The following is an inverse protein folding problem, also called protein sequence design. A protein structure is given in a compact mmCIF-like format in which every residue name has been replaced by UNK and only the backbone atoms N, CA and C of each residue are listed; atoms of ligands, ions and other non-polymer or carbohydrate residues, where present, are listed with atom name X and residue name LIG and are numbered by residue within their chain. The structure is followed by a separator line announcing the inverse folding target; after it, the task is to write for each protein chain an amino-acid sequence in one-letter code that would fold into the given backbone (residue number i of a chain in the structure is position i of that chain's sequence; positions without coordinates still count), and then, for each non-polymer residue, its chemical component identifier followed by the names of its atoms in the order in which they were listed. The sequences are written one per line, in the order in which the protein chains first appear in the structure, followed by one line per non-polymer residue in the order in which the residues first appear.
data_IF_469015165808
#
_entry.id   IF_469015165808
#
_cell.length_a   1.000
_cell.length_b   1.000
_cell.length_c   1.000
_cell.angle_alpha   90.00
_cell.angle_beta   90.00
_cell.angle_gamma   90.00
#
_symmetry.space_group_name_H-M   'P 1'
#
loop_
_entity.id
_entity.type
_entity.pdbx_description
1 polymer ?
#
# COMPACT_ATOMS: atom_id res chain seq x y z
N UNK A 1 17.98 25.48 -7.20
CA UNK A 1 16.14 25.26 -7.51
C UNK A 1 16.58 23.91 -8.35
N UNK A 2 15.40 23.28 -7.57
CA UNK A 2 15.26 21.74 -7.67
C UNK A 2 14.19 21.85 -8.75
N UNK A 3 14.67 21.15 -9.66
CA UNK A 3 14.38 21.04 -11.72
C UNK A 3 12.53 20.76 -11.29
N UNK A 4 11.49 20.84 -10.85
CA UNK A 4 10.36 21.12 -10.64
C UNK A 4 9.32 21.96 -10.50
N UNK A 5 10.20 22.97 -10.03
CA UNK A 5 9.50 24.48 -9.44
C UNK A 5 8.75 25.04 -10.19
N UNK A 6 8.72 24.84 -11.19
CA UNK A 6 7.88 25.68 -12.81
C UNK A 6 6.78 25.15 -12.75
N UNK A 7 6.41 23.44 -12.91
CA UNK A 7 5.57 22.58 -13.38
C UNK A 7 4.85 22.60 -12.44
N UNK A 8 5.00 22.01 -10.91
CA UNK A 8 4.67 21.80 -9.57
C UNK A 8 4.24 22.93 -8.74
N UNK A 9 4.78 24.30 -9.19
CA UNK A 9 4.20 25.77 -8.74
C UNK A 9 3.05 25.43 -7.98
N UNK A 10 2.89 25.73 -7.23
CA UNK A 10 1.20 25.92 -6.19
C UNK A 10 0.47 24.20 -5.76
N UNK A 11 1.39 23.19 -6.20
CA UNK A 11 0.83 21.84 -5.53
C UNK A 11 1.94 20.91 -4.28
N UNK A 12 1.35 21.11 -3.22
CA UNK A 12 1.31 20.80 -2.13
C UNK A 12 1.85 19.25 -2.40
N UNK A 13 3.16 18.44 -1.48
CA UNK A 13 3.07 16.76 -1.68
C UNK A 13 2.43 16.44 -0.43
N UNK A 14 1.71 15.21 -0.37
CA UNK A 14 0.83 14.96 0.24
C UNK A 14 1.44 13.60 1.10
N UNK A 15 2.57 12.88 0.36
CA UNK A 15 2.73 11.78 0.97
C UNK A 15 4.26 11.66 -0.12
N UNK A 16 4.87 10.93 0.77
CA UNK A 16 6.60 10.96 0.08
C UNK A 16 6.65 8.96 0.39
N UNK A 17 7.00 8.29 -0.35
CA UNK A 17 7.82 6.93 -0.73
C UNK A 17 9.00 7.09 -1.53
N UNK A 18 10.60 7.01 -0.27
CA UNK A 18 11.68 6.57 -1.38
C UNK A 18 12.30 5.34 -1.16
N UNK A 19 12.33 4.89 -1.83
CA UNK A 19 13.31 3.73 -2.90
C UNK A 19 14.80 3.55 -2.32
N UNK A 20 15.10 3.60 -1.29
CA UNK A 20 17.42 3.07 -1.79
C UNK A 20 17.78 2.20 -2.61
N UNK A 21 17.29 1.76 -3.32
CA UNK A 21 17.61 0.74 -3.92
C UNK A 21 17.25 1.39 -5.67
N UNK A 22 16.09 1.65 -6.19
CA UNK A 22 15.67 2.66 -6.96
C UNK A 22 16.32 3.84 -7.06
N UNK A 23 17.20 4.51 -6.20
CA UNK A 23 17.23 6.01 -5.59
C UNK A 23 16.34 7.01 -6.46
N UNK A 24 15.31 6.49 -5.48
CA UNK A 24 13.82 7.58 -6.33
C UNK A 24 12.40 7.04 -5.62
N UNK A 25 12.16 8.65 -5.13
CA UNK A 25 11.01 9.01 -4.65
C UNK A 25 9.96 8.70 -5.75
N UNK A 26 8.47 8.11 -4.95
CA UNK A 26 7.38 8.19 -5.50
C UNK A 26 6.59 8.98 -4.57
N UNK A 27 6.11 10.11 -5.22
CA UNK A 27 4.84 11.00 -4.43
C UNK A 27 4.12 11.12 -4.66
N UNK A 28 2.96 11.39 -4.21
CA UNK A 28 1.33 11.87 -4.02
C UNK A 28 1.18 13.39 -3.55
N UNK A 29 0.87 13.83 -5.38
CA UNK A 29 1.12 15.87 -4.80
C UNK A 29 -0.41 16.19 -5.53
N UNK A 30 -0.71 17.50 -5.19
CA UNK A 30 -2.03 18.19 -5.33
C UNK A 30 -3.44 18.13 -4.94
N UNK A 31 -4.43 18.12 -4.62
CA UNK A 31 -5.18 18.41 -3.89
C UNK A 31 -6.27 16.88 -3.65
N UNK A 32 -6.85 16.93 -2.99
CA UNK A 32 -8.02 15.44 -3.32
C UNK A 32 -8.33 15.09 -4.38
N UNK A 33 -9.17 16.14 -5.42
CA UNK A 33 -9.97 15.91 -6.59
C UNK A 33 -8.43 15.46 -7.41
N UNK A 34 -7.49 15.96 -7.54
CA UNK A 34 -6.56 16.71 -8.81
C UNK A 34 -5.44 15.83 -8.10
N UNK A 35 -5.28 14.44 -7.33
CA UNK A 35 -4.15 14.01 -6.73
C UNK A 35 -3.72 13.42 -7.89
N UNK A 36 -2.47 12.94 -8.19
CA UNK A 36 -1.54 12.23 -9.19
C UNK A 36 -0.58 11.64 -8.29
N UNK A 37 0.62 10.53 -9.20
CA UNK A 37 1.94 10.20 -8.40
C UNK A 37 2.79 11.00 -9.27
N UNK A 38 3.76 11.87 -8.89
CA UNK A 38 5.16 11.74 -9.43
C UNK A 38 6.37 10.92 -9.47
N UNK A 39 7.19 10.45 -10.05
CA UNK A 39 8.48 10.15 -9.65
C UNK A 39 9.28 11.31 -9.54
N UNK A 40 10.36 11.45 -8.79
CA UNK A 40 11.62 11.94 -8.64
C UNK A 40 12.91 11.70 -8.39
N UNK A 41 13.52 11.04 -8.99
CA UNK A 41 15.29 10.58 -9.08
C UNK A 41 15.77 11.68 -8.03
N UNK A 42 16.63 10.38 -6.84
CA UNK A 42 17.11 10.86 -5.86
C UNK A 42 18.40 12.04 -6.49
N UNK A 43 18.92 11.74 -7.61
CA UNK A 43 19.61 12.79 -8.52
C UNK A 43 19.30 14.06 -8.69
N UNK A 44 17.44 14.11 -8.99
CA UNK A 44 16.94 15.94 -8.69
C UNK A 44 17.11 16.24 -7.68
N UNK A 45 17.46 16.36 -6.21
CA UNK A 45 17.90 17.23 -5.42
C UNK A 45 19.51 17.23 -5.33
N UNK A 46 20.03 16.70 -5.95
CA UNK A 46 21.49 17.81 -5.74
C UNK A 46 22.05 18.66 -6.98
N UNK A 47 20.45 19.42 -7.16
CA UNK A 47 20.48 20.76 -7.80
C UNK A 47 20.70 20.08 -9.70
N UNK A 48 20.89 18.84 -9.89
CA UNK A 48 20.62 18.64 -11.49
C UNK A 48 18.76 18.81 -11.75
N UNK A 49 19.13 19.79 -12.91
CA UNK A 49 17.53 20.01 -13.51
C UNK A 49 17.02 18.95 -13.95
N UNK A 50 16.50 17.72 -13.32
CA UNK A 50 15.66 17.25 -13.79
C UNK A 50 14.27 16.81 -13.66
N UNK A 51 13.46 17.01 -14.51
CA UNK A 51 12.15 17.37 -14.29
C UNK A 51 11.48 15.91 -13.60
N UNK A 52 10.49 16.35 -12.90
CA UNK A 52 9.29 15.38 -12.17
C UNK A 52 9.13 14.38 -12.97
N UNK A 53 8.93 13.35 -13.19
CA UNK A 53 7.96 12.10 -13.74
C UNK A 53 6.77 11.93 -13.64
N UNK A 54 5.93 12.45 -14.78
CA UNK A 54 4.81 12.28 -14.53
C UNK A 54 4.41 10.98 -14.55
N UNK A 55 3.04 10.21 -13.89
CA UNK A 55 3.18 8.74 -13.82
C UNK A 55 1.24 9.07 -14.02
N UNK A 56 1.60 8.56 -15.34
CA UNK A 56 0.10 8.65 -16.59
C UNK A 56 -1.01 7.48 -15.89
N UNK A 57 -2.25 7.83 -15.80
CA UNK A 57 -3.39 7.04 -15.42
C UNK A 57 -3.40 7.86 -13.89
N UNK A 58 -2.71 8.07 -12.96
CA UNK A 58 -3.17 7.90 -11.21
C UNK A 58 -3.85 9.60 -11.39
N UNK A 59 -4.72 10.18 -11.49
CA UNK A 59 -4.98 11.27 -11.64
C UNK A 59 -6.22 11.15 -10.65
N UNK A 60 -6.59 11.80 -9.58
CA UNK A 60 -8.09 11.95 -8.78
C UNK A 60 -6.97 10.16 -7.78
N UNK A 61 -6.27 9.56 -7.50
CA UNK A 61 -5.62 8.79 -6.67
C UNK A 61 -5.76 8.98 -4.84
N UNK A 62 -6.02 8.11 -4.30
CA UNK A 62 -6.11 8.32 -2.32
C UNK A 62 -5.25 7.56 -1.68
N UNK A 63 -4.75 6.18 -2.79
CA UNK A 63 -3.64 5.59 -1.72
C UNK A 63 -2.29 5.33 -2.63
N UNK A 64 -1.32 5.28 -1.92
CA UNK A 64 -0.07 4.83 -2.78
C UNK A 64 0.86 3.58 -1.98
N UNK A 65 1.42 3.02 -2.00
CA UNK A 65 2.64 2.31 -1.34
C UNK A 65 3.29 1.87 -2.43
N UNK A 66 4.60 1.37 -1.83
CA UNK A 66 5.68 0.89 -2.37
C UNK A 66 6.60 -0.63 -1.93
N UNK A 67 7.14 -1.33 -2.41
CA UNK A 67 7.96 -2.25 -2.02
C UNK A 67 8.73 -3.25 -2.81
N UNK A 68 9.74 -3.88 -2.67
CA UNK A 68 10.41 -4.45 -3.50
C UNK A 68 9.44 -5.96 -3.58
N UNK A 69 10.21 -6.83 -4.61
CA UNK A 69 9.32 -8.35 -5.14
C UNK A 69 10.13 -9.44 -4.24
N UNK A 70 9.30 -10.20 -4.44
CA UNK A 70 10.43 -11.32 -3.70
C UNK A 70 11.82 -11.73 -4.31
N UNK A 71 12.08 -12.82 -3.63
CA UNK A 71 13.65 -12.86 -3.29
C UNK A 71 14.19 -13.51 -4.99
N UNK A 72 12.90 -14.54 -5.42
CA UNK A 72 13.21 -14.67 -6.87
C UNK A 72 12.53 -13.80 -7.88
N UNK A 73 12.37 -12.36 -7.30
CA UNK A 73 11.65 -11.16 -8.54
C UNK A 73 12.50 -9.68 -8.13
N UNK A 74 13.70 -9.60 -8.24
CA UNK A 74 14.51 -8.46 -7.72
C UNK A 74 13.94 -7.04 -8.16
N UNK A 75 12.59 -6.88 -8.49
CA UNK A 75 12.09 -5.83 -9.21
C UNK A 75 11.41 -4.92 -8.15
N UNK A 76 11.12 -3.87 -8.08
CA UNK A 76 10.43 -3.02 -7.32
C UNK A 76 9.13 -2.56 -7.71
N UNK A 77 8.35 -2.47 -7.01
CA UNK A 77 6.77 -2.12 -7.18
C UNK A 77 6.62 -0.76 -6.53
N UNK A 78 5.31 0.02 -7.01
CA UNK A 78 4.68 0.76 -6.72
C UNK A 78 3.32 0.20 -7.13
N UNK A 79 2.55 1.08 -6.18
CA UNK A 79 0.95 0.54 -6.15
C UNK A 79 0.32 2.12 -5.53
N UNK A 80 -0.78 2.60 -6.38
CA UNK A 80 -1.73 3.56 -6.58
C UNK A 80 -3.08 2.90 -6.50
N UNK A 81 -3.97 2.70 -5.61
CA UNK A 81 -5.72 3.04 -5.79
C UNK A 81 -6.18 4.36 -6.04
N UNK A 82 -7.31 3.84 -7.59
CA UNK A 82 -8.44 5.00 -7.65
C UNK A 82 -9.24 4.63 -7.81
N UNK A 83 -10.50 5.55 -6.70
CA UNK A 83 -11.90 4.88 -6.65
C UNK A 83 -11.66 3.60 -6.56
N UNK A 84 -12.28 2.38 -7.56
CA UNK A 84 -12.24 0.62 -6.84
C UNK A 84 -11.15 -0.02 -7.89
N UNK A 85 -10.48 0.57 -8.04
CA UNK A 85 -9.10 -0.02 -8.91
C UNK A 85 -8.03 0.20 -8.21
N UNK A 86 -6.64 -0.74 -7.93
CA UNK A 86 -5.63 -0.76 -7.52
C UNK A 86 -4.97 -0.98 -8.82
N UNK A 87 -3.50 -0.15 -9.37
CA UNK A 87 -2.74 0.19 -10.04
C UNK A 87 -1.41 -0.41 -9.59
N UNK A 88 -1.11 -1.15 -10.56
CA UNK A 88 0.70 -2.03 -9.92
C UNK A 88 1.51 -1.28 -10.94
N UNK A 89 2.51 -0.97 -11.01
CA UNK A 89 3.76 -0.57 -11.47
C UNK A 89 5.01 -1.05 -10.93
N UNK A 90 5.44 -1.62 -11.95
CA UNK A 90 6.88 -1.74 -11.83
C UNK A 90 7.95 -0.76 -12.01
N UNK A 91 8.99 -0.40 -11.09
CA UNK A 91 9.84 0.76 -11.28
C UNK A 91 10.52 -0.11 -12.43
N UNK A 92 11.60 0.27 -13.61
CA UNK A 92 12.45 -0.07 -14.05
C UNK A 92 13.50 1.45 -14.70
N UNK A 93 14.32 1.00 -15.47
CA UNK A 93 15.81 1.88 -15.86
C UNK A 93 15.36 2.61 -17.19
N UNK A 94 13.73 2.28 -18.00
CA UNK A 94 13.73 3.23 -19.05
C UNK A 94 13.37 4.87 -18.60
N UNK A 95 13.37 5.74 -19.71
CA UNK A 95 13.33 6.94 -19.88
C UNK A 95 12.12 7.65 -18.66
N UNK A 96 10.88 6.86 -18.64
CA UNK A 96 9.75 7.24 -17.56
C UNK A 96 10.24 6.37 -16.58
N UNK A 97 10.75 5.59 -16.14
CA UNK A 97 11.15 4.92 -14.77
C UNK A 97 10.19 4.02 -14.32
N UNK A 98 8.68 3.55 -15.16
CA UNK A 98 8.14 2.60 -14.91
C UNK A 98 7.49 2.17 -15.65
N UNK A 99 6.72 1.19 -15.69
CA UNK A 99 5.70 0.80 -16.27
C UNK A 99 4.37 -0.27 -15.94
N UNK A 100 3.60 0.44 -16.07
CA UNK A 100 2.10 -0.31 -15.56
C UNK A 100 2.01 -1.84 -15.64
N UNK A 101 2.15 -2.76 -15.09
CA UNK A 101 2.03 -4.14 -15.19
C UNK A 101 0.78 -4.76 -15.01
N UNK A 102 0.10 -4.30 -14.27
CA UNK A 102 -1.58 -4.28 -13.69
C UNK A 102 -2.50 -3.81 -13.40
N UNK A 103 -3.96 -3.71 -13.45
CA UNK A 103 -4.57 -2.93 -12.58
C UNK A 103 -5.77 -4.15 -11.86
N UNK A 104 -6.37 -3.97 -10.78
CA UNK A 104 -6.26 -5.01 -10.00
C UNK A 104 -8.12 -4.35 -9.40
N UNK A 105 -9.04 -4.99 -9.93
CA UNK A 105 -10.24 -4.48 -9.82
C UNK A 105 -10.63 -4.81 -7.96
N UNK A 106 -11.29 -3.95 -7.05
CA UNK A 106 -11.62 -3.90 -5.89
C UNK A 106 -13.09 -3.83 -5.84
N UNK A 107 -13.37 -4.71 -4.50
CA UNK A 107 -15.09 -5.05 -4.13
C UNK A 107 -15.42 -4.06 -3.77
N UNK A 108 -14.36 -3.30 -2.84
CA UNK A 108 -14.89 -2.25 -2.30
C UNK A 108 -13.68 -0.72 -2.80
N UNK A 109 -14.15 0.68 -2.33
CA UNK A 109 -13.04 1.33 -2.11
C UNK A 109 -11.47 0.99 -1.39
N UNK A 110 -10.42 0.90 -2.12
CA UNK A 110 -9.34 0.66 -1.02
C UNK A 110 -8.91 1.57 -0.11
N UNK A 111 -8.86 1.07 1.23
CA UNK A 111 -8.82 1.75 2.88
C UNK A 111 -7.27 1.89 2.99
N UNK A 112 -6.62 0.42 2.80
CA UNK A 112 -4.86 0.89 2.98
C UNK A 112 -4.42 -0.31 1.88
N UNK A 113 -3.20 0.03 1.91
CA UNK A 113 -2.30 -0.55 1.18
C UNK A 113 -0.57 -1.52 1.79
N UNK A 114 -0.56 -1.95 1.43
CA UNK A 114 1.24 -2.17 1.82
C UNK A 114 1.77 -3.32 0.92
N UNK A 115 3.03 -3.59 0.66
CA UNK A 115 3.60 -4.69 -0.44
C UNK A 115 4.63 -5.19 0.89
N UNK A 116 4.84 -6.17 1.14
CA UNK A 116 5.32 -7.30 1.58
C UNK A 116 5.87 -8.38 0.92
N UNK A 117 7.17 -8.30 0.80
CA UNK A 117 7.89 -9.49 0.60
C UNK A 117 7.56 -9.35 -0.77
N UNK A 118 7.46 -8.61 -2.06
CA UNK A 118 6.24 -9.30 -3.42
C UNK A 118 5.09 -9.72 -3.03
N UNK A 119 4.53 -9.37 -2.04
CA UNK A 119 2.75 -9.56 -2.00
C UNK A 119 2.34 -8.01 -1.63
N UNK A 120 1.11 -7.58 -2.44
CA UNK A 120 0.72 -6.43 -2.30
C UNK A 120 -0.51 -6.73 -1.60
N UNK A 121 -1.03 -6.18 -0.43
CA UNK A 121 -2.12 -6.47 0.68
C UNK A 121 -2.95 -5.04 0.39
N UNK A 122 -3.99 -5.28 0.14
CA UNK A 122 -5.24 -4.13 -0.02
C UNK A 122 -6.20 -4.36 1.09
N UNK A 123 -6.23 -3.51 1.73
CA UNK A 123 -7.47 -3.18 2.78
C UNK A 123 -8.72 -2.64 2.06
N UNK A 124 -10.27 -2.83 2.25
CA UNK A 124 -10.99 -2.25 1.89
C UNK A 124 -12.33 -2.68 3.05
N UNK A 125 -13.47 -2.02 2.85
CA UNK A 125 -14.81 -2.17 3.95
C UNK A 125 -14.76 -3.52 4.35
N UNK A 126 -14.35 -3.97 5.56
CA UNK A 126 -14.43 -5.78 6.42
C UNK A 126 -14.06 -6.21 5.48
N UNK A 127 -12.99 -6.62 4.72
CA UNK A 127 -11.96 -6.86 3.87
C UNK A 127 -10.87 -7.00 3.93
N UNK A 128 -9.85 -7.90 3.76
CA UNK A 128 -8.37 -7.63 3.10
C UNK A 128 -7.99 -8.56 1.97
N UNK A 129 -7.15 -8.51 0.78
CA UNK A 129 -7.15 -9.09 -0.06
C UNK A 129 -5.45 -8.92 -0.42
N UNK A 130 -4.82 -10.22 -0.31
CA UNK A 130 -3.77 -10.07 -0.96
C UNK A 130 -3.26 -10.73 -2.36
N UNK A 131 -2.28 -9.93 -3.54
CA UNK A 131 -1.88 -10.51 -4.39
C UNK A 131 -0.40 -10.38 -4.50
N UNK A 132 0.27 -12.02 -5.10
CA UNK A 132 1.02 -12.13 -5.59
C UNK A 132 1.99 -11.38 -6.60
N UNK A 133 2.87 -10.06 -6.77
CA UNK A 133 3.17 -9.49 -7.32
C UNK A 133 3.66 -9.69 -8.50
N UNK A 134 4.16 -11.32 -8.41
CA UNK A 134 4.86 -11.69 -9.81
C UNK A 134 3.50 -12.56 -10.88
N UNK A 135 3.13 -13.46 -9.73
CA UNK A 135 2.09 -14.52 -10.45
C UNK A 135 0.97 -14.37 -10.56
N UNK A 136 0.17 -13.37 -10.09
CA UNK A 136 -1.10 -12.56 -9.47
C UNK A 136 -2.09 -13.51 -8.52
N UNK A 137 -1.23 -14.30 -8.03
CA UNK A 137 -1.94 -15.40 -7.35
C UNK A 137 -2.95 -14.53 -5.97
N UNK A 138 -4.20 -14.89 -6.02
CA UNK A 138 -4.76 -14.24 -4.76
C UNK A 138 -4.97 -14.51 -3.98
N UNK A 139 -5.65 -14.16 -2.59
CA UNK A 139 -5.59 -15.09 -0.97
C UNK A 139 -6.72 -13.85 -0.74
N UNK A 140 -7.62 -14.04 -0.37
CA UNK A 140 -8.70 -13.21 0.53
C UNK A 140 -8.23 -13.83 2.16
N UNK A 141 -7.55 -12.74 3.26
CA UNK A 141 -7.61 -12.81 4.37
C UNK A 141 -8.84 -12.92 4.88
N UNK A 142 -9.87 -12.42 5.00
CA UNK A 142 -11.10 -12.68 5.30
C UNK A 142 -12.01 -13.73 4.51
N UNK A 143 -12.12 -14.78 5.11
CA UNK A 143 -13.54 -15.21 5.02
C UNK A 143 -14.57 -15.33 5.23
N UNK A 144 -15.58 -14.49 4.27
CA UNK A 144 -16.88 -13.98 4.68
C UNK A 144 -17.70 -15.44 4.89
N UNK A 145 -17.40 -16.83 4.22
CA UNK A 145 -18.18 -17.79 4.57
C UNK A 145 -17.99 -18.32 5.74
N UNK A 146 -17.03 -18.15 6.61
CA UNK A 146 -16.62 -18.48 7.85
C UNK A 146 -17.68 -18.02 8.89
N UNK A 147 -18.41 -18.82 9.59
CA UNK A 147 -19.06 -18.68 10.83
C UNK A 147 -19.03 -16.80 12.03
N UNK A 148 -17.89 -17.53 12.14
CA UNK A 148 -16.37 -16.49 13.42
C UNK A 148 -16.70 -15.28 12.54
N UNK A 149 -16.88 -14.90 11.42
CA UNK A 149 -16.71 -13.65 10.58
C UNK A 149 -17.71 -12.94 10.04
N UNK A 150 -19.29 -13.84 10.36
CA UNK A 150 -20.04 -13.36 9.94
C UNK A 150 -20.68 -12.23 9.87
N UNK A 151 -20.38 -11.48 11.11
CA UNK A 151 -20.59 -10.02 11.63
C UNK A 151 -19.79 -9.09 11.06
N UNK A 152 -18.82 -9.49 10.03
CA UNK A 152 -18.19 -8.32 9.49
C UNK A 152 -18.88 -7.88 7.83
N UNK A 153 -19.99 -8.73 7.67
CA UNK A 153 -20.91 -8.65 6.97
C UNK A 153 -22.03 -7.89 7.23
N UNK A 154 -22.56 -7.71 8.25
CA UNK A 154 -23.26 -7.05 9.36
C UNK A 154 -23.21 -4.91 9.49
N UNK A 155 -21.50 -4.84 9.54
CA UNK A 155 -21.47 -3.70 10.18
C UNK A 155 -20.15 -3.52 9.07
N UNK A 156 -20.27 -2.62 8.21
CA UNK A 156 -19.11 -2.40 7.12
C UNK A 156 -17.48 -1.23 8.19
N UNK A 157 -16.96 -2.35 8.63
CA UNK A 157 -15.43 -1.73 9.22
C UNK A 157 -14.70 -1.44 8.73
N UNK A 158 -14.10 -0.05 8.67
CA UNK A 158 -12.61 0.56 7.44
C UNK A 158 -11.72 0.04 8.19
N UNK A 159 -11.26 -0.66 7.00
CA UNK A 159 -9.56 -1.31 7.44
C UNK A 159 -8.52 -0.21 7.33
N UNK A 160 -7.56 -0.33 7.94
CA UNK A 160 -6.74 0.60 8.96
C UNK A 160 -4.90 -0.36 8.14
N UNK A 161 -4.43 -1.26 9.02
CA UNK A 161 -3.83 -1.82 8.54
C UNK A 161 -3.74 -2.86 8.74
N UNK A 162 -2.60 -4.00 7.98
CA UNK A 162 -2.14 -5.49 8.10
C UNK A 162 -0.87 -5.32 8.33
N UNK A 163 -0.82 -6.61 9.70
CA UNK A 163 0.70 -6.17 10.67
C UNK A 163 1.03 -8.29 9.90
N UNK A 164 1.93 -8.06 9.23
CA UNK A 164 2.75 -9.86 9.15
C UNK A 164 3.48 -10.21 10.78
N UNK A 165 2.65 -11.02 11.12
CA UNK A 165 3.29 -11.63 12.55
C UNK A 165 3.92 -12.92 12.65
N UNK A 166 4.05 -13.51 11.66
CA UNK A 166 4.55 -14.60 11.46
C UNK A 166 6.48 -14.22 10.93
N UNK A 167 6.73 -12.89 10.56
CA UNK A 167 8.13 -12.78 10.24
C UNK A 167 8.14 -12.66 9.01
N UNK A 168 9.42 -13.74 8.57
CA UNK A 168 10.01 -14.33 7.83
C UNK A 168 8.94 -15.05 6.59
N UNK A 169 7.87 -15.67 7.07
CA UNK A 169 6.80 -16.92 6.65
C UNK A 169 5.38 -16.30 5.80
N UNK A 170 5.24 -15.14 6.34
CA UNK A 170 4.46 -14.34 5.95
C UNK A 170 2.54 -15.18 6.00
N UNK A 171 2.81 -15.94 6.63
CA UNK A 171 1.68 -17.24 7.11
C UNK A 171 0.64 -16.57 8.37
N UNK A 172 1.18 -16.10 9.22
CA UNK A 172 0.09 -15.35 10.32
C UNK A 172 0.03 -13.89 9.69
N UNK A 173 -1.27 -13.30 9.87
CA UNK A 173 -1.25 -11.78 10.15
C UNK A 173 -2.38 -11.13 10.77
N UNK A 174 -2.00 -10.20 11.47
CA UNK A 174 -3.07 -9.36 12.22
C UNK A 174 -3.57 -8.02 11.60
N UNK A 175 -4.75 -8.10 10.86
CA UNK A 175 -5.91 -7.35 10.23
C UNK A 175 -6.26 -6.64 11.48
N UNK A 176 -6.21 -4.92 10.82
CA UNK A 176 -6.80 -3.85 12.45
C UNK A 176 -7.49 -3.18 11.61
N UNK A 177 -8.93 -3.33 11.54
CA UNK A 177 -10.24 -2.01 11.16
C UNK A 177 -10.55 -1.48 12.48
N UNK A 178 -11.68 -0.51 12.40
CA UNK A 178 -11.19 0.42 12.65
C UNK A 178 -12.50 0.25 14.54
N UNK A 179 -12.43 -1.01 14.80
CA UNK A 179 -13.21 -1.13 15.87
C UNK A 179 -13.07 -2.53 16.34
N UNK A 180 -12.02 -3.52 15.42
CA UNK A 180 -11.47 -4.64 15.57
C UNK A 180 -10.17 -4.96 15.04
N UNK A 181 -9.67 -6.27 15.97
CA UNK A 181 -8.34 -6.46 15.27
C UNK A 181 -9.03 -8.44 14.70
N UNK A 182 -8.61 -8.73 13.73
CA UNK A 182 -8.48 -10.23 13.51
C UNK A 182 -7.30 -10.94 13.11
N UNK A 183 -6.73 -11.62 13.73
CA UNK A 183 -5.85 -12.73 13.94
C UNK A 183 -6.42 -13.76 12.44
N UNK A 184 -4.66 -13.89 11.70
CA UNK A 184 -5.44 -15.18 10.77
C UNK A 184 -4.50 -15.75 11.00
N UNK A 185 -4.09 -17.01 11.30
CA UNK A 185 -2.76 -18.23 11.60
C UNK A 185 -2.64 -18.46 9.81
N UNK A 186 -1.81 -19.30 9.59
CA UNK A 186 -1.33 -20.15 8.08
C UNK A 186 -2.68 -20.50 7.80
N UNK A 187 -3.23 -21.54 8.82
CA UNK A 187 -4.64 -22.52 8.18
C UNK A 187 -5.88 -21.48 7.77
N UNK A 188 -5.66 -20.55 7.94
CA UNK A 188 -6.69 -19.27 7.71
C UNK A 188 -7.80 -19.06 8.37
N UNK A 189 -7.81 -19.63 9.94
CA UNK A 189 -8.59 -19.42 11.32
C UNK A 189 -8.46 -18.25 11.44
N UNK A 190 -9.13 -17.53 11.70
CA UNK A 190 -9.60 -16.05 12.44
C UNK A 190 -10.13 -16.40 13.96
N UNK A 191 -9.09 -15.34 14.41
CA UNK A 191 -8.92 -14.69 16.00
C UNK A 191 -9.11 -13.31 15.99
N UNK A 192 -10.65 -12.86 16.86
CA UNK A 192 -11.15 -11.67 16.34
C UNK A 192 -11.32 -11.15 17.67
N UNK A 193 -10.24 -9.69 18.07
CA UNK A 193 -10.22 -8.96 19.04
C UNK A 193 -11.12 -8.17 18.79
N UNK A 194 -12.17 -7.92 19.90
CA UNK A 194 -12.50 -6.06 20.09
C UNK A 194 -11.56 -4.52 19.95
N UNK A 195 -11.38 -4.16 19.12
CA UNK A 195 -10.13 -3.14 19.71
C UNK A 195 -11.14 -1.57 20.72
N UNK A 196 -10.84 -1.30 21.76
CA UNK A 196 -10.76 -0.38 22.41
C UNK A 196 -10.02 0.96 21.92
N UNK A 197 -11.07 1.96 21.32
CA UNK A 197 -10.62 3.45 20.04
C UNK A 197 -9.65 4.31 21.17
N UNK A 198 -9.44 3.88 22.19
CA UNK A 198 -7.85 4.17 23.00
C UNK A 198 -6.61 3.60 22.47
N UNK A 199 -6.78 2.20 21.79
CA UNK A 199 -5.51 1.69 21.82
C UNK A 199 -5.28 1.81 20.14
N UNK A 200 -6.15 2.31 19.68
CA UNK A 200 -5.91 2.38 18.05
C UNK A 200 -4.98 3.50 17.43
N UNK A 201 -5.11 4.95 18.41
CA UNK A 201 -4.21 5.64 18.27
C UNK A 201 -2.80 5.72 18.23
N UNK A 202 -2.79 4.45 19.40
CA UNK A 202 -0.79 4.13 19.75
C UNK A 202 -0.58 3.06 18.76
N UNK A 203 -1.47 2.01 17.98
CA UNK A 203 -1.10 1.56 16.80
C UNK A 203 -0.33 2.24 15.84
N UNK A 204 -1.01 3.41 15.57
CA UNK A 204 -0.52 3.83 14.78
C UNK A 204 1.23 4.63 14.76
N UNK A 205 1.78 4.42 16.02
CA UNK A 205 3.12 4.84 16.65
C UNK A 205 3.74 4.23 17.14
N UNK A 206 3.42 2.60 17.10
CA UNK A 206 4.10 1.77 16.91
C UNK A 206 4.74 0.49 15.71
N UNK A 207 4.30 1.28 15.14
CA UNK A 207 4.57 0.34 13.51
C UNK A 207 6.40 0.33 13.10
N UNK A 208 7.06 1.46 14.16
CA UNK A 208 8.47 1.69 14.04
C UNK A 208 8.99 0.95 14.77
N UNK A 209 8.49 0.30 16.23
CA UNK A 209 9.25 -0.47 17.30
C UNK A 209 8.84 -1.20 17.92
N UNK A 210 7.67 -2.16 17.31
CA UNK A 210 7.53 -3.64 18.05
C UNK A 210 7.62 -4.64 17.29
N UNK A 211 8.36 -4.23 16.04
CA UNK A 211 9.14 -5.77 15.61
C UNK A 211 10.35 -5.91 15.88
N UNK A 212 11.16 -5.17 17.37
CA UNK A 212 12.07 -5.58 17.73
C UNK A 212 12.14 -6.46 19.32
N UNK A 213 10.95 -6.32 19.75
CA UNK A 213 10.60 -7.22 20.88
C UNK A 213 9.57 -8.52 21.11
N UNK A 214 9.19 -8.90 19.84
CA UNK A 214 8.72 -10.01 19.42
C UNK A 214 9.85 -10.87 19.38
#
# INVERSE_FOLDING_TARGET
MVGGEKENNKRTVERVEYNAEEQLFVVLVGPQKDRHVRLIPMAALDGRDLKWIKVAETKGCHLMTMGAGSSIDPCHYFCVAIKKSVLVFQIDRSEKRHRKVRELAMPGQPQTMTVMRGKLCVGYPSGFRMWDLVDNTTTALVNFEDSSLQFLNQTLYDAHLIINVSGYEQKEFLLIFSRLGVYVDAQGKFIVCRLNQKHLKNFRLYDENILRNI
#
